data_IF_401469617800
#
_entry.id   IF_401469617800
#
_cell.length_a   1.000
_cell.length_b   1.000
_cell.length_c   1.000
_cell.angle_alpha   90.00
_cell.angle_beta   90.00
_cell.angle_gamma   90.00
#
_symmetry.space_group_name_H-M   'P 1'
#
loop_
_entity.id
_entity.type
_entity.pdbx_description
1 polymer ?
#
# COMPACT_ATOMS: atom_id res chain seq x y z
N UNK A 1 -36.25 36.02 21.57
CA UNK A 1 -36.52 35.94 20.15
C UNK A 1 -35.32 37.59 19.56
N UNK A 2 -34.70 37.49 18.34
CA UNK A 2 -33.90 36.28 18.07
C UNK A 2 -32.39 36.65 18.29
N UNK A 3 -31.41 35.49 17.94
CA UNK A 3 -29.91 36.06 18.14
C UNK A 3 -29.53 36.25 16.37
N UNK A 4 -28.19 36.36 15.90
CA UNK A 4 -27.76 36.26 15.39
C UNK A 4 -26.34 36.42 14.73
N UNK A 5 -25.57 35.62 15.23
CA UNK A 5 -24.21 35.75 14.88
C UNK A 5 -23.84 35.23 13.55
N UNK A 6 -23.36 36.06 13.19
CA UNK A 6 -22.50 36.31 11.37
C UNK A 6 -22.06 35.05 11.03
N UNK A 7 -22.38 34.01 10.47
CA UNK A 7 -21.88 33.11 9.63
C UNK A 7 -20.77 33.70 8.66
N UNK A 8 -19.30 33.42 8.63
CA UNK A 8 -18.42 33.83 7.96
C UNK A 8 -18.39 32.94 6.30
N UNK A 9 -18.71 33.42 5.69
CA UNK A 9 -19.33 32.48 4.18
C UNK A 9 -17.80 31.90 3.52
N UNK A 10 -17.22 31.43 4.28
CA UNK A 10 -15.79 30.37 3.28
C UNK A 10 -16.13 29.65 1.82
N UNK A 11 -16.32 30.58 0.97
CA UNK A 11 -16.35 29.85 -0.81
C UNK A 11 -15.01 28.43 -0.61
N UNK A 12 -15.06 27.16 -0.43
CA UNK A 12 -14.13 26.89 -0.98
C UNK A 12 -14.32 26.05 -2.24
N UNK A 13 -13.36 26.02 -3.06
CA UNK A 13 -13.72 25.65 -4.64
C UNK A 13 -13.54 23.95 -4.53
N UNK A 14 -14.36 23.62 -5.50
CA UNK A 14 -14.48 22.16 -5.82
C UNK A 14 -13.38 21.63 -6.44
N UNK A 15 -12.36 20.84 -6.01
CA UNK A 15 -11.25 19.73 -6.48
C UNK A 15 -11.16 18.28 -5.18
N UNK A 16 -11.42 17.60 -6.12
CA UNK A 16 -10.69 16.33 -5.46
C UNK A 16 -11.07 15.62 -4.10
N UNK A 17 -12.14 14.72 -4.36
CA UNK A 17 -12.18 13.80 -3.25
C UNK A 17 -11.13 13.01 -2.62
N UNK A 18 -10.21 13.55 -1.55
CA UNK A 18 -9.56 12.62 -0.65
C UNK A 18 -9.62 13.88 0.68
N UNK A 19 -10.74 14.35 0.99
CA UNK A 19 -10.68 15.05 2.82
C UNK A 19 -11.59 14.03 3.51
N UNK A 20 -11.20 13.18 4.27
CA UNK A 20 -11.25 12.60 5.52
C UNK A 20 -12.24 13.98 6.29
N UNK A 21 -13.74 14.21 6.35
CA UNK A 21 -13.65 15.69 7.00
C UNK A 21 -15.65 14.62 7.17
N UNK A 22 -15.36 13.99 8.22
CA UNK A 22 -16.68 13.74 8.70
C UNK A 22 -17.48 14.58 9.72
N UNK A 23 -18.49 15.10 9.31
CA UNK A 23 -19.27 15.86 9.50
C UNK A 23 -20.79 15.11 10.49
N UNK A 24 -20.94 15.26 11.95
CA UNK A 24 -21.41 14.29 12.66
C UNK A 24 -22.82 15.09 12.36
N UNK A 25 -23.75 13.63 12.27
CA UNK A 25 -25.00 14.03 12.19
C UNK A 25 -26.01 14.87 13.51
N UNK A 26 -27.16 15.56 13.24
CA UNK A 26 -27.55 15.92 14.25
C UNK A 26 -29.34 15.12 14.46
N UNK A 27 -28.98 13.86 15.65
CA UNK A 27 -29.89 13.57 16.00
C UNK A 27 -30.71 14.45 17.66
N UNK A 28 -31.47 15.01 17.07
CA UNK A 28 -32.47 15.78 17.83
C UNK A 28 -33.54 15.25 19.14
N UNK A 29 -32.66 14.89 20.44
CA UNK A 29 -33.23 15.04 21.81
C UNK A 29 -31.87 13.97 22.86
N UNK A 30 -32.17 15.01 23.83
CA UNK A 30 -31.50 14.69 25.40
C UNK A 30 -30.23 14.85 25.21
N UNK A 31 -30.08 15.79 26.63
CA UNK A 31 -29.41 16.81 26.98
C UNK A 31 -28.09 15.07 28.18
N UNK A 32 -27.51 14.98 27.65
CA UNK A 32 -26.50 14.00 28.53
C UNK A 32 -25.28 14.61 28.19
N UNK A 33 -24.37 15.05 28.52
CA UNK A 33 -23.17 15.57 28.36
C UNK A 33 -22.71 14.91 27.23
N UNK A 34 -22.79 15.64 25.74
CA UNK A 34 -21.60 15.60 24.53
C UNK A 34 -20.03 15.52 25.14
N UNK A 35 -19.62 14.38 25.37
CA UNK A 35 -17.96 13.91 25.16
C UNK A 35 -18.33 14.09 23.31
N UNK A 36 -17.52 15.39 22.63
CA UNK A 36 -17.42 15.23 21.59
C UNK A 36 -16.40 14.37 21.66
N UNK A 37 -16.49 13.45 20.47
CA UNK A 37 -15.53 12.22 20.24
C UNK A 37 -15.00 12.95 19.32
N UNK A 38 -14.12 13.93 19.40
CA UNK A 38 -12.98 13.86 18.23
C UNK A 38 -12.13 12.89 17.91
N UNK A 39 -12.92 12.33 16.68
CA UNK A 39 -11.82 11.26 15.91
C UNK A 39 -10.73 12.13 15.18
N UNK A 40 -9.78 12.09 15.75
CA UNK A 40 -8.27 12.55 15.81
C UNK A 40 -8.13 11.62 14.64
N UNK A 41 -8.49 12.37 13.49
CA UNK A 41 -7.84 11.33 12.12
C UNK A 41 -6.78 11.99 12.04
N UNK A 42 -5.17 10.48 12.08
CA UNK A 42 -4.51 10.62 11.35
C UNK A 42 -4.53 10.19 9.79
N UNK A 43 -3.53 10.64 9.12
CA UNK A 43 -3.51 9.72 7.97
C UNK A 43 -1.52 9.61 7.67
N UNK A 44 -1.26 8.76 6.46
CA UNK A 44 -0.24 8.71 6.05
C UNK A 44 -0.52 8.93 4.50
N UNK A 45 0.18 10.41 3.86
CA UNK A 45 -0.14 10.16 2.29
C UNK A 45 1.22 10.82 1.05
N UNK A 46 0.98 10.78 0.38
CA UNK A 46 1.92 12.08 -0.56
C UNK A 46 1.93 10.93 -1.68
N UNK A 47 3.43 11.28 -2.49
CA UNK A 47 3.57 10.07 -3.90
C UNK A 47 4.50 9.48 -3.96
N UNK A 48 3.96 8.45 -4.38
CA UNK A 48 4.78 7.10 -5.01
C UNK A 48 4.96 7.31 -6.39
N UNK A 49 6.41 7.48 -6.51
CA UNK A 49 7.32 7.59 -8.06
C UNK A 49 8.37 6.68 -8.55
N UNK A 50 9.25 6.43 -9.86
CA UNK A 50 10.12 6.25 -9.52
C UNK A 50 11.08 7.40 -9.36
N UNK A 51 12.64 6.33 -10.11
CA UNK A 51 14.10 7.32 -10.07
C UNK A 51 14.07 8.48 -10.85
N UNK A 52 13.13 8.63 -11.90
CA UNK A 52 13.19 9.44 -13.08
C UNK A 52 11.59 10.32 -12.43
N UNK A 53 11.43 10.43 -11.30
CA UNK A 53 10.44 11.23 -10.81
C UNK A 53 9.25 11.10 -11.54
N UNK A 54 8.81 9.93 -12.34
CA UNK A 54 7.64 9.38 -13.39
C UNK A 54 6.17 9.33 -12.07
N UNK A 55 5.24 9.71 -11.66
CA UNK A 55 4.41 8.76 -10.73
C UNK A 55 4.08 7.55 -11.57
N UNK A 56 4.00 7.08 -10.05
CA UNK A 56 3.23 5.67 -10.45
C UNK A 56 2.35 4.85 -10.19
N UNK A 57 1.40 4.27 -11.27
CA UNK A 57 0.02 4.52 -10.12
C UNK A 57 0.03 2.78 -9.94
N UNK A 58 -0.70 2.41 -9.24
CA UNK A 58 -0.77 0.71 -8.64
C UNK A 58 0.03 0.58 -7.90
N UNK A 59 0.44 1.50 -7.05
CA UNK A 59 1.42 0.96 -6.34
C UNK A 59 0.80 0.85 -4.36
N UNK A 60 1.02 -0.31 -3.95
CA UNK A 60 0.50 -0.71 -2.88
C UNK A 60 0.84 -0.05 -1.54
N UNK A 61 0.73 0.96 -1.07
CA UNK A 61 1.51 1.62 0.07
C UNK A 61 0.17 0.78 1.50
N UNK A 62 0.78 -0.19 2.45
CA UNK A 62 0.79 -0.82 3.53
C UNK A 62 1.52 -0.21 4.47
N UNK A 63 0.25 0.30 5.63
CA UNK A 63 1.08 0.83 6.91
C UNK A 63 1.23 -0.20 7.78
N UNK A 64 2.02 -0.15 8.71
CA UNK A 64 2.24 -1.32 10.01
C UNK A 64 2.62 -0.35 11.37
N UNK A 65 2.48 -1.14 12.02
CA UNK A 65 2.63 -1.20 13.43
C UNK A 65 3.19 -2.45 14.01
N UNK A 66 4.36 -2.69 14.46
CA UNK A 66 5.01 -3.93 14.94
C UNK A 66 4.97 -5.01 14.20
N UNK A 67 4.60 -5.10 12.49
CA UNK A 67 4.56 -5.99 11.65
C UNK A 67 3.51 -6.42 11.07
N UNK A 68 2.38 -5.50 11.68
CA UNK A 68 0.63 -5.91 11.74
C UNK A 68 0.24 -4.57 11.06
N UNK A 69 -0.44 -4.79 9.59
CA UNK A 69 -0.97 -4.11 9.42
C UNK A 69 -2.25 -3.18 9.57
N UNK A 70 -2.01 -1.60 9.67
CA UNK A 70 -3.15 -1.27 9.94
C UNK A 70 -4.02 -0.22 8.71
N UNK A 71 -3.78 0.16 8.09
CA UNK A 71 -4.10 0.36 6.83
C UNK A 71 -3.51 -0.26 5.57
N UNK A 72 -3.53 0.15 4.37
CA UNK A 72 -3.46 0.06 3.20
C UNK A 72 -4.00 0.87 2.13
N UNK A 73 -3.57 1.65 1.24
CA UNK A 73 -4.02 2.33 -0.14
C UNK A 73 -2.85 2.25 -1.20
N UNK A 74 -3.81 2.55 -2.53
CA UNK A 74 -3.23 1.79 -3.68
C UNK A 74 -3.11 3.23 -4.40
N UNK A 75 -1.73 3.67 -5.11
CA UNK A 75 -1.62 5.09 -5.27
C UNK A 75 -2.64 4.82 -6.93
N UNK A 76 -2.91 6.68 -7.26
CA UNK A 76 -3.61 6.80 -8.12
C UNK A 76 -2.96 7.15 -9.52
N UNK A 77 -3.66 7.69 -10.67
CA UNK A 77 -2.78 7.85 -11.91
C UNK A 77 -1.83 8.76 -11.63
N UNK A 78 -2.31 9.56 -10.55
CA UNK A 78 -0.83 10.89 -10.07
C UNK A 78 -0.06 10.19 -9.74
N UNK A 79 0.75 9.06 -9.20
CA UNK A 79 1.17 8.69 -7.88
C UNK A 79 0.34 8.81 -6.56
N UNK A 80 -0.42 9.33 -6.47
CA UNK A 80 -1.24 10.04 -5.24
C UNK A 80 -1.49 9.08 -4.21
N UNK A 81 -1.25 8.47 -2.84
CA UNK A 81 -2.02 8.02 -2.21
C UNK A 81 -2.20 8.26 -0.89
N UNK A 82 -3.32 7.97 0.18
CA UNK A 82 -3.52 8.02 1.57
C UNK A 82 -4.33 7.25 2.17
N UNK A 83 -3.10 6.91 3.49
CA UNK A 83 -3.63 5.67 3.72
C UNK A 83 -4.24 6.10 5.39
N UNK A 84 -5.55 5.85 5.76
CA UNK A 84 -6.00 6.71 6.92
C UNK A 84 -7.62 5.50 7.10
N UNK A 85 -8.48 6.35 8.08
CA UNK A 85 -7.78 6.77 9.18
C UNK A 85 -6.62 5.78 10.38
N UNK A 86 -5.77 6.59 10.80
CA UNK A 86 -5.24 5.85 11.94
C UNK A 86 -5.08 7.16 12.99
N UNK A 87 -4.71 5.92 13.93
CA UNK A 87 -4.37 6.72 15.30
C UNK A 87 -3.02 7.39 15.24
N UNK A 88 -2.72 8.93 16.15
CA UNK A 88 -1.30 8.97 15.90
C UNK A 88 -0.47 8.32 16.91
N UNK A 89 0.58 7.95 16.40
CA UNK A 89 1.72 7.09 16.74
C UNK A 89 3.06 6.62 15.79
N UNK A 90 3.42 5.71 16.32
CA UNK A 90 4.61 5.53 15.09
C UNK A 90 4.42 4.44 14.27
N UNK A 91 4.63 4.41 13.23
CA UNK A 91 4.23 3.74 12.12
C UNK A 91 5.38 3.18 11.08
N UNK A 92 5.34 2.03 10.46
CA UNK A 92 6.40 1.87 9.13
C UNK A 92 5.47 1.99 7.75
N UNK A 93 6.05 2.18 7.14
CA UNK A 93 5.10 2.25 6.06
C UNK A 93 6.18 1.67 4.49
N UNK A 94 5.44 0.95 3.77
CA UNK A 94 5.93 -0.31 3.04
C UNK A 94 5.17 0.03 1.27
N UNK A 95 5.97 0.69 0.29
CA UNK A 95 5.28 0.49 -0.80
C UNK A 95 5.58 -0.25 -1.67
N UNK A 96 5.01 -1.20 -2.07
CA UNK A 96 5.42 -1.99 -3.22
C UNK A 96 4.29 -2.04 -4.77
N UNK A 97 5.21 -2.31 -5.67
CA UNK A 97 4.64 -2.56 -6.95
C UNK A 97 5.54 -3.56 -7.48
N UNK A 98 4.81 -4.07 -8.80
CA UNK A 98 4.93 -5.22 -9.53
C UNK A 98 6.34 -4.95 -10.50
N UNK A 99 7.27 -4.97 -10.43
CA UNK A 99 8.91 -4.67 -11.60
C UNK A 99 9.66 -3.70 -10.88
N UNK A 100 8.66 -3.38 -9.51
CA UNK A 100 9.67 -2.45 -8.84
C UNK A 100 10.29 -2.61 -7.46
N UNK A 101 11.43 -2.85 -6.52
CA UNK A 101 11.91 -3.37 -5.22
C UNK A 101 10.89 -2.34 -4.50
N UNK A 102 10.35 -2.75 -3.34
CA UNK A 102 9.70 -2.32 -2.34
C UNK A 102 10.92 -1.44 -1.25
N UNK A 103 10.20 -0.29 -1.34
CA UNK A 103 10.56 1.19 -0.71
C UNK A 103 10.00 0.73 1.06
N UNK A 104 10.96 1.09 1.81
CA UNK A 104 10.36 0.73 3.49
C UNK A 104 10.86 2.17 4.19
N UNK A 105 9.81 2.94 4.48
CA UNK A 105 10.16 4.30 5.40
C UNK A 105 9.59 3.60 7.10
N UNK A 106 10.56 3.67 7.53
CA UNK A 106 10.12 3.19 9.20
C UNK A 106 10.53 4.16 10.13
N UNK A 107 9.43 4.32 11.33
CA UNK A 107 9.58 4.96 12.39
C UNK A 107 9.14 6.22 11.90
N UNK A 108 7.93 6.44 11.35
CA UNK A 108 7.33 7.35 10.97
C UNK A 108 6.53 7.91 11.88
N UNK A 109 6.85 9.22 12.58
CA UNK A 109 6.08 9.73 13.80
C UNK A 109 4.65 10.68 12.99
N UNK A 110 3.61 10.13 13.33
CA UNK A 110 1.93 9.98 12.22
C UNK A 110 1.41 11.20 13.79
N UNK A 111 1.06 12.52 13.07
CA UNK A 111 0.54 12.82 14.07
C UNK A 111 -1.35 13.42 13.75
N UNK A 112 -1.61 14.18 14.48
CA UNK A 112 -3.73 14.66 14.40
C UNK A 112 -3.01 15.15 12.54
N UNK A 113 -3.51 14.88 11.27
CA UNK A 113 -3.47 15.28 10.65
C UNK A 113 -2.94 14.05 9.45
N UNK A 114 -2.34 14.50 8.34
CA UNK A 114 -1.92 13.73 6.97
C UNK A 114 -0.40 14.11 6.77
N UNK A 115 0.43 13.18 7.56
CA UNK A 115 1.90 13.00 7.64
C UNK A 115 2.42 13.07 5.95
N UNK A 116 3.02 14.04 5.19
CA UNK A 116 3.71 13.75 4.26
C UNK A 116 4.98 12.52 4.35
N UNK A 117 4.68 11.42 3.21
CA UNK A 117 5.43 10.88 2.92
C UNK A 117 5.65 10.26 1.72
N UNK A 118 6.97 10.08 0.81
CA UNK A 118 6.83 9.70 -0.60
C UNK A 118 7.55 8.86 -0.71
N UNK A 119 7.53 7.99 -1.52
CA UNK A 119 8.72 6.27 -1.72
C UNK A 119 8.95 6.62 -3.72
N UNK A 120 9.91 6.51 -3.29
CA UNK A 120 10.76 6.08 -4.35
C UNK A 120 11.33 5.01 -4.87
N UNK A 121 10.89 4.49 -5.70
CA UNK A 121 11.00 3.26 -6.28
C UNK A 121 11.86 3.16 -7.07
N UNK A 122 12.93 1.72 -7.32
CA UNK A 122 13.68 1.50 -8.17
C UNK A 122 13.16 0.36 -8.72
N UNK A 123 13.31 0.54 -10.51
CA UNK A 123 12.68 -0.60 -11.01
C UNK A 123 13.40 -1.86 -11.14
N UNK A 124 12.89 -3.00 -10.64
CA UNK A 124 13.61 -4.38 -10.33
C UNK A 124 14.22 -4.56 -11.55
N UNK A 125 15.52 -5.29 -11.35
CA UNK A 125 16.42 -5.82 -12.38
C UNK A 125 16.01 -7.46 -12.68
N UNK A 126 15.20 -7.45 -11.92
CA UNK A 126 14.69 -9.70 -11.80
C UNK A 126 13.72 -9.45 -12.52
N UNK A 127 13.33 -10.50 -13.16
CA UNK A 127 12.05 -10.96 -14.04
C UNK A 127 11.17 -11.49 -13.39
N UNK A 128 10.05 -11.26 -13.36
CA UNK A 128 9.16 -12.20 -12.86
C UNK A 128 9.68 -13.49 -12.43
N UNK A 129 9.38 -14.48 -11.50
CA UNK A 129 9.89 -15.68 -11.40
C UNK A 129 11.28 -15.82 -11.34
N UNK A 130 12.15 -14.96 -11.69
CA UNK A 130 13.29 -14.80 -10.96
C UNK A 130 13.63 -15.11 -9.79
N UNK A 131 13.24 -16.29 -8.91
CA UNK A 131 13.18 -15.96 -7.45
C UNK A 131 14.46 -16.66 -7.08
N UNK A 132 15.62 -17.12 -8.29
CA UNK A 132 17.02 -17.10 -7.24
C UNK A 132 17.86 -16.04 -7.78
N UNK A 133 17.81 -15.27 -8.41
CA UNK A 133 18.01 -13.74 -9.50
C UNK A 133 19.39 -14.27 -10.06
N UNK A 134 19.17 -15.28 -10.85
CA UNK A 134 20.16 -15.54 -12.16
C UNK A 134 19.96 -15.23 -13.14
N UNK A 135 18.66 -14.64 -13.56
CA UNK A 135 18.20 -14.08 -15.01
C UNK A 135 17.40 -14.51 -15.21
N UNK A 136 17.48 -15.53 -15.10
CA UNK A 136 16.43 -16.50 -16.01
C UNK A 136 15.79 -17.49 -15.05
N UNK A 137 13.60 -17.45 -15.67
CA UNK A 137 12.97 -17.97 -15.08
C UNK A 137 12.72 -19.38 -15.64
N UNK A 138 13.59 -20.55 -14.46
CA UNK A 138 13.61 -21.59 -14.82
C UNK A 138 12.89 -22.91 -13.44
N UNK A 139 13.03 -23.70 -13.53
CA UNK A 139 12.77 -25.05 -13.16
C UNK A 139 13.66 -24.55 -11.15
N UNK A 140 14.73 -24.14 -11.12
CA UNK A 140 15.62 -23.80 -10.25
C UNK A 140 15.03 -22.36 -9.39
N UNK A 141 14.13 -21.99 -9.95
CA UNK A 141 13.30 -20.70 -9.09
C UNK A 141 12.01 -21.59 -8.73
N UNK A 142 11.45 -22.31 -9.43
CA UNK A 142 10.50 -23.29 -8.40
C UNK A 142 11.19 -23.96 -7.27
N UNK A 143 12.29 -24.98 -7.39
CA UNK A 143 12.64 -25.61 -6.55
C UNK A 143 13.21 -24.37 -5.26
N UNK A 144 13.67 -23.41 -5.57
CA UNK A 144 14.28 -21.79 -4.64
C UNK A 144 12.71 -21.52 -3.78
N UNK A 145 11.52 -21.43 -4.32
CA UNK A 145 10.35 -21.34 -3.42
C UNK A 145 9.78 -21.88 -2.87
N UNK A 146 10.05 -23.63 -3.07
CA UNK A 146 9.79 -24.90 -2.20
C UNK A 146 10.72 -24.63 -1.35
N UNK A 147 12.24 -24.33 -1.18
CA UNK A 147 13.21 -23.99 -0.08
C UNK A 147 12.72 -22.81 0.88
N UNK A 148 12.27 -22.12 0.28
CA UNK A 148 12.36 -20.10 0.83
C UNK A 148 10.67 -21.32 2.15
N UNK A 149 9.67 -21.62 1.33
CA UNK A 149 8.39 -22.27 1.87
C UNK A 149 8.72 -22.73 3.46
N UNK A 150 9.25 -24.00 2.84
CA UNK A 150 9.10 -25.44 3.36
C UNK A 150 10.58 -25.41 4.27
N UNK A 151 11.81 -24.75 3.99
CA UNK A 151 13.28 -25.18 4.80
C UNK A 151 13.56 -23.89 5.29
N UNK A 152 12.84 -22.98 5.05
CA UNK A 152 13.10 -21.25 5.77
C UNK A 152 14.30 -20.71 5.41
N UNK A 153 14.38 -20.99 3.81
CA UNK A 153 15.35 -20.45 2.60
C UNK A 153 15.33 -19.31 2.76
N UNK A 154 16.12 -17.99 2.15
CA UNK A 154 15.80 -17.16 1.73
C UNK A 154 15.00 -16.64 1.06
N UNK A 155 14.60 -15.42 0.90
CA UNK A 155 13.30 -14.85 0.54
C UNK A 155 13.30 -15.28 -1.04
N UNK A 156 12.68 -14.67 -2.30
CA UNK A 156 12.73 -14.59 -3.44
C UNK A 156 13.32 -13.58 -3.89
N UNK A 157 14.38 -13.78 -4.38
CA UNK A 157 15.10 -11.86 -4.96
C UNK A 157 13.84 -11.11 -6.06
N UNK A 158 13.31 -11.97 -6.59
CA UNK A 158 12.54 -11.58 -7.79
C UNK A 158 11.27 -11.32 -7.37
N UNK A 159 9.81 -11.24 -8.13
CA UNK A 159 9.05 -11.65 -7.68
C UNK A 159 8.55 -13.26 -7.19
N UNK A 160 7.94 -13.45 -6.26
CA UNK A 160 8.00 -15.34 -5.75
C UNK A 160 6.56 -15.06 -6.01
N UNK A 161 5.28 -14.23 -5.87
CA UNK A 161 4.38 -14.09 -6.13
C UNK A 161 3.77 -13.82 -7.63
N UNK A 162 3.96 -15.22 -8.09
CA UNK A 162 3.55 -15.88 -9.53
C UNK A 162 2.42 -15.46 -10.28
N UNK A 163 1.50 -15.64 -9.58
CA UNK A 163 0.08 -16.02 -9.49
C UNK A 163 -0.95 -14.81 -9.49
N UNK A 164 0.03 -13.78 -8.83
CA UNK A 164 -0.70 -12.37 -8.26
C UNK A 164 -1.64 -12.56 -7.00
N UNK A 165 -1.47 -13.97 -6.35
CA UNK A 165 -2.75 -14.06 -5.43
C UNK A 165 -2.67 -13.25 -4.01
N UNK A 166 -1.60 -12.17 -3.96
CA UNK A 166 -0.63 -11.65 -2.95
C UNK A 166 -0.03 -12.11 -2.11
N UNK A 167 0.30 -13.85 -2.01
CA UNK A 167 0.60 -14.65 -1.51
C UNK A 167 1.29 -15.61 -2.19
N UNK A 168 2.97 -15.31 -1.35
CA UNK A 168 4.08 -16.53 -1.71
C UNK A 168 3.99 -17.47 -1.43
N UNK A 169 3.21 -18.83 -2.22
CA UNK A 169 2.88 -19.83 -1.54
C UNK A 169 3.03 -21.32 -2.26
N UNK A 170 3.08 -22.07 -2.52
CA UNK A 170 3.43 -23.85 -3.12
C UNK A 170 2.18 -23.55 -4.74
N UNK A 171 1.52 -22.97 -4.48
CA UNK A 171 0.83 -22.97 -6.09
C UNK A 171 1.80 -21.76 -7.14
N UNK A 172 2.63 -20.87 -6.39
CA UNK A 172 3.36 -20.17 -7.30
C UNK A 172 4.76 -21.46 -7.84
N UNK A 173 5.14 -22.19 -7.30
CA UNK A 173 6.11 -23.30 -7.44
C UNK A 173 5.13 -24.25 -8.67
N UNK A 174 4.50 -24.37 -8.41
CA UNK A 174 3.50 -25.24 -9.31
C UNK A 174 3.13 -24.58 -10.64
N UNK A 175 3.03 -23.36 -10.77
CA UNK A 175 2.52 -22.15 -11.81
C UNK A 175 4.01 -22.25 -12.69
N UNK A 176 5.36 -21.63 -12.03
CA UNK A 176 6.74 -22.03 -12.68
C UNK A 176 7.01 -22.98 -13.61
N UNK A 177 6.23 -24.36 -13.00
CA UNK A 177 6.31 -26.05 -13.54
C UNK A 177 5.56 -25.82 -14.84
N UNK A 178 4.60 -25.34 -14.06
CA UNK A 178 3.10 -25.36 -15.64
C UNK A 178 3.59 -24.17 -16.56
N UNK A 179 4.05 -23.02 -16.35
CA UNK A 179 4.97 -22.21 -17.32
C UNK A 179 5.99 -22.81 -18.22
N UNK A 180 6.85 -23.42 -17.39
CA UNK A 180 8.18 -23.65 -17.88
C UNK A 180 7.76 -25.16 -19.04
N UNK A 181 6.94 -25.87 -18.51
CA UNK A 181 6.50 -26.90 -19.29
C UNK A 181 5.51 -27.18 -19.92
N UNK A 182 4.61 -26.31 -19.86
CA UNK A 182 3.34 -26.36 -20.64
C UNK A 182 3.18 -25.34 -21.15
N UNK A 183 3.82 -24.36 -21.48
CA UNK A 183 3.26 -22.65 -21.84
C UNK A 183 2.93 -22.11 -21.84
N UNK A 184 2.14 -22.04 -20.24
CA UNK A 184 0.82 -21.62 -19.41
C UNK A 184 1.51 -20.15 -19.99
N UNK A 185 0.51 -19.24 -18.83
CA UNK A 185 0.45 -17.91 -18.97
C UNK A 185 1.87 -17.44 -18.54
N UNK A 186 2.25 -16.08 -18.86
CA UNK A 186 3.26 -15.69 -18.28
C UNK A 186 3.51 -15.24 -17.09
N UNK A 187 4.62 -15.35 -16.08
CA UNK A 187 4.81 -15.01 -14.71
C UNK A 187 4.03 -13.62 -14.43
N UNK A 188 3.37 -13.83 -13.43
CA UNK A 188 2.96 -12.15 -12.84
C UNK A 188 2.07 -11.41 -14.05
N UNK A 189 1.26 -11.80 -15.26
CA UNK A 189 0.42 -11.31 -15.74
C UNK A 189 -0.49 -11.18 -14.99
N UNK A 190 -1.25 -9.98 -15.20
CA UNK A 190 -2.85 -10.07 -14.46
C UNK A 190 -4.08 -10.68 -15.31
N UNK A 191 -4.22 -11.95 -14.43
CA UNK A 191 -5.72 -12.53 -14.81
C UNK A 191 -6.99 -12.27 -14.92
#
# INVERSE_FOLDING_TARGET
MPFAVTVLTFVYLLAGTHACFSIPRRSSGMMGSMESNIVIVACIGGIARDTAAVPLEGVLVEVLQSSIVMGQDTSDSGGIYEVGPLDPGIYDAVASKRGYLPDTATGISVSVGCTPVNFELVPSPYECGDCNGDGRTTIADATYLVAYIYRGGPGPVGQGDVNDDGRVTIADATYLVAFIYRGGSTPCESH
#
